data_IF_048838246421
#
_entry.id   IF_048838246421
#
_cell.length_a   1.000
_cell.length_b   1.000
_cell.length_c   1.000
_cell.angle_alpha   90.00
_cell.angle_beta   90.00
_cell.angle_gamma   90.00
#
_symmetry.space_group_name_H-M   'P 1'
#
loop_
_entity.id
_entity.type
_entity.pdbx_description
1 polymer ?
#
# COMPACT_ATOMS: atom_id res chain seq x y z
N UNK A 1 -3.99 4.48 -5.19
CA UNK A 1 -3.48 3.20 -5.10
C UNK A 1 -3.43 3.12 -3.66
N UNK A 2 -3.53 1.63 -2.96
CA UNK A 2 -3.58 1.73 -1.70
C UNK A 2 -1.89 1.02 -1.61
N UNK A 3 -1.25 1.65 -1.09
CA UNK A 3 0.91 1.03 -1.16
C UNK A 3 0.88 0.04 -0.54
N UNK A 4 0.05 -0.31 0.71
CA UNK A 4 0.48 -1.38 1.50
C UNK A 4 1.22 -0.97 2.80
N UNK A 5 1.25 -1.16 4.01
CA UNK A 5 2.25 -0.72 5.00
C UNK A 5 3.24 -2.02 5.19
N UNK A 6 4.83 -2.35 5.56
CA UNK A 6 5.44 -2.84 5.74
C UNK A 6 4.79 -4.07 7.02
N UNK A 7 5.26 -5.08 7.44
CA UNK A 7 5.38 -5.80 8.44
C UNK A 7 5.90 -5.49 9.38
N UNK A 8 7.40 -4.77 9.43
CA UNK A 8 8.12 -3.81 10.72
C UNK A 8 7.06 -3.14 10.85
N UNK A 9 6.65 -1.85 9.77
CA UNK A 9 5.70 -0.69 10.48
C UNK A 9 4.44 -1.25 11.14
N UNK A 10 3.79 -2.71 10.85
CA UNK A 10 2.75 -2.79 11.17
C UNK A 10 2.91 -3.64 12.66
N UNK A 11 4.16 -4.16 12.69
CA UNK A 11 5.02 -4.76 14.32
C UNK A 11 5.43 -3.48 15.13
N UNK A 12 6.21 -2.77 14.43
CA UNK A 12 6.57 -1.52 15.78
C UNK A 12 5.10 -0.61 15.98
N UNK A 13 4.12 -0.36 15.48
CA UNK A 13 3.51 0.83 15.74
C UNK A 13 1.95 0.29 16.63
N UNK A 14 2.04 -1.51 16.71
CA UNK A 14 0.90 -1.92 17.10
C UNK A 14 1.65 -2.95 18.09
N UNK A 15 2.58 -3.45 18.25
CA UNK A 15 3.34 -4.34 19.23
C UNK A 15 4.75 -3.38 20.06
N UNK A 16 4.42 -2.87 20.84
CA UNK A 16 5.35 -1.70 21.88
C UNK A 16 5.68 -2.91 22.46
N UNK A 17 7.62 -2.76 22.47
CA UNK A 17 8.88 -3.73 23.65
C UNK A 17 8.42 -5.05 23.20
N UNK A 18 8.15 -5.17 21.42
CA UNK A 18 8.45 -6.30 21.18
C UNK A 18 10.27 -5.83 20.51
N UNK A 19 10.81 -7.71 20.31
CA UNK A 19 12.01 -7.34 19.97
C UNK A 19 12.01 -7.19 18.26
N UNK A 20 13.12 -6.47 17.85
CA UNK A 20 13.14 -6.37 16.09
C UNK A 20 13.35 -7.79 15.75
N UNK A 21 11.96 -7.97 14.85
CA UNK A 21 11.98 -9.29 14.23
C UNK A 21 12.80 -8.87 12.47
N UNK A 22 12.77 -9.95 12.13
CA UNK A 22 13.17 -10.79 10.55
C UNK A 22 12.46 -10.40 9.85
N UNK A 23 11.30 -10.99 10.10
CA UNK A 23 9.97 -11.26 9.30
C UNK A 23 8.84 -11.78 10.85
N UNK A 24 7.93 -12.39 10.42
CA UNK A 24 6.89 -12.75 10.13
C UNK A 24 6.27 -14.37 9.65
N UNK A 25 5.64 -15.08 10.55
CA UNK A 25 4.65 -15.89 9.75
C UNK A 25 3.26 -15.86 9.96
N UNK A 26 2.67 -15.12 9.22
CA UNK A 26 0.59 -15.10 9.17
C UNK A 26 -0.37 -16.27 9.47
N UNK A 27 -0.43 -16.42 10.53
CA UNK A 27 -1.56 -17.63 10.90
C UNK A 27 -2.93 -17.35 10.58
N UNK A 28 -3.30 -15.79 10.61
CA UNK A 28 -4.40 -15.86 10.10
C UNK A 28 -4.42 -14.31 10.00
N UNK A 29 -5.66 -14.26 8.82
CA UNK A 29 -6.15 -13.43 8.22
C UNK A 29 -7.73 -12.99 8.38
N UNK A 30 -8.17 -11.95 8.85
CA UNK A 30 -10.12 -12.06 8.56
C UNK A 30 -10.15 -12.01 7.07
N UNK A 31 -10.84 -13.15 6.49
CA UNK A 31 -11.32 -13.47 4.88
C UNK A 31 -12.29 -12.42 4.79
N UNK A 32 -13.17 -11.64 5.66
CA UNK A 32 -14.34 -10.85 5.42
C UNK A 32 -14.09 -9.98 4.92
N UNK A 33 -12.98 -9.16 5.35
CA UNK A 33 -12.40 -7.68 5.21
C UNK A 33 -12.17 -7.46 3.76
N UNK A 34 -12.06 -8.54 2.88
CA UNK A 34 -11.45 -8.44 1.57
C UNK A 34 -10.04 -8.89 0.76
N UNK A 35 -9.89 -9.18 -0.70
CA UNK A 35 -8.47 -9.67 -0.78
C UNK A 35 -7.77 -9.40 -0.26
N UNK A 36 -7.19 -10.39 0.70
CA UNK A 36 -5.49 -10.01 1.05
C UNK A 36 -4.55 -10.35 0.15
N UNK A 37 -3.50 -9.36 0.09
CA UNK A 37 -2.52 -9.35 -0.88
C UNK A 37 -0.94 -8.56 0.13
N UNK A 38 0.14 -9.48 -0.56
CA UNK A 38 1.46 -8.98 0.07
C UNK A 38 1.99 -8.83 -1.31
N UNK A 39 3.04 -8.33 -0.99
CA UNK A 39 4.08 -7.56 -2.20
C UNK A 39 5.83 -7.75 -1.36
N UNK A 40 6.43 -8.35 -2.56
CA UNK A 40 8.29 -8.34 -1.88
C UNK A 40 8.60 -7.66 -2.70
N UNK A 41 8.45 -6.66 -3.48
CA UNK A 41 8.98 -5.96 -4.16
C UNK A 41 8.60 -4.48 -4.42
N UNK A 42 8.67 -4.12 -2.77
CA UNK A 42 8.01 -2.74 -2.70
C UNK A 42 7.03 -2.51 -3.04
N UNK A 43 6.08 -3.30 -3.17
CA UNK A 43 4.62 -2.86 -3.78
C UNK A 43 4.17 -2.64 -5.45
N UNK A 44 5.66 -3.21 -6.32
CA UNK A 44 5.48 -3.02 -7.52
C UNK A 44 4.71 -4.42 -7.88
N UNK A 45 4.71 -5.74 -7.68
CA UNK A 45 3.65 -6.38 -7.91
C UNK A 45 3.26 -6.71 -6.54
N UNK A 46 2.06 -7.35 -6.90
CA UNK A 46 1.20 -8.10 -5.42
C UNK A 46 0.07 -9.14 -6.08
N UNK A 47 0.48 -10.30 -5.29
CA UNK A 47 -0.02 -11.18 -5.20
C UNK A 47 -0.98 -12.20 -3.88
N UNK A 48 -2.18 -12.87 -4.06
CA UNK A 48 -3.08 -12.74 -3.51
C UNK A 48 -2.83 -13.75 -2.78
N UNK A 49 -3.23 -13.86 -1.18
CA UNK A 49 -2.83 -14.44 -0.13
C UNK A 49 -4.22 -15.25 0.04
N UNK A 50 -3.68 -16.68 0.13
CA UNK A 50 -4.84 -17.66 0.56
C UNK A 50 -5.21 -17.69 1.52
N UNK A 51 -5.97 -17.04 2.34
CA UNK A 51 -6.47 -17.06 3.50
C UNK A 51 -7.29 -17.96 3.96
N UNK A 52 -8.00 -19.12 2.99
CA UNK A 52 -8.41 -20.39 3.02
C UNK A 52 -7.42 -21.48 3.62
N UNK A 53 -6.04 -21.30 3.18
CA UNK A 53 -4.66 -22.22 3.35
C UNK A 53 -4.26 -21.99 5.20
N UNK A 54 -4.32 -20.75 5.32
CA UNK A 54 -3.67 -20.26 6.63
C UNK A 54 -4.45 -20.25 7.69
N UNK A 55 -6.34 -19.80 7.45
CA UNK A 55 -6.75 -19.79 8.49
C UNK A 55 -7.68 -21.51 8.79
N UNK A 56 -6.81 -22.43 8.05
CA UNK A 56 -7.82 -23.52 8.07
C UNK A 56 -6.95 -24.19 9.44
N UNK A 57 -8.02 -25.20 10.12
CA UNK A 57 -6.83 -26.06 11.01
C UNK A 57 -5.46 -26.92 10.65
N UNK A 58 -4.70 -27.06 11.06
CA UNK A 58 -3.36 -27.41 10.83
C UNK A 58 -2.55 -26.42 10.10
N UNK A 59 -1.59 -26.04 11.73
CA UNK A 59 -0.38 -24.92 11.86
C UNK A 59 0.32 -24.46 10.82
N UNK A 60 -0.17 -23.88 9.41
CA UNK A 60 0.02 -23.80 8.08
C UNK A 60 0.00 -22.07 8.08
N UNK A 61 1.10 -21.73 7.82
CA UNK A 61 1.34 -19.72 7.65
C UNK A 61 2.47 -19.47 6.82
N UNK A 62 1.37 -18.67 6.38
CA UNK A 62 2.22 -17.67 5.10
C UNK A 62 4.11 -17.17 5.85
N UNK A 63 5.38 -17.53 5.29
CA UNK A 63 6.63 -16.58 5.48
C UNK A 63 6.43 -15.40 4.96
N UNK A 64 7.04 -14.29 5.75
CA UNK A 64 7.26 -12.99 5.06
C UNK A 64 8.03 -12.44 5.60
N UNK A 65 9.31 -11.87 5.16
CA UNK A 65 9.83 -10.67 5.61
C UNK A 65 9.69 -9.48 6.16
N UNK A 66 10.16 -9.00 7.05
CA UNK A 66 9.66 -7.89 7.58
C UNK A 66 9.40 -6.58 6.35
N UNK A 67 10.32 -6.79 5.67
CA UNK A 67 9.91 -5.48 4.49
C UNK A 67 8.85 -5.62 3.65
N UNK A 68 7.89 -6.73 3.07
CA UNK A 68 6.87 -7.53 3.09
C UNK A 68 5.99 -6.43 3.10
N UNK A 69 4.97 -5.73 2.54
CA UNK A 69 3.90 -5.00 2.54
C UNK A 69 2.95 -5.73 2.69
N UNK A 70 1.86 -5.53 3.26
CA UNK A 70 0.32 -6.26 3.43
C UNK A 70 -0.28 -5.35 3.04
N UNK A 71 -1.08 -5.42 2.21
CA UNK A 71 -2.53 -5.06 1.77
C UNK A 71 -3.85 -5.63 1.92
N UNK A 72 -5.05 -4.79 2.11
CA UNK A 72 -6.47 -5.85 1.46
C UNK A 72 -7.36 -4.91 0.42
N UNK A 73 -7.89 -5.54 -0.02
CA UNK A 73 -8.64 -4.94 -1.03
C UNK A 73 -9.98 -4.95 -0.47
N UNK A 74 -10.90 -4.10 0.19
CA UNK A 74 -12.25 -4.21 0.73
C UNK A 74 -13.03 -4.87 -0.41
N UNK A 75 -14.07 -5.74 0.01
CA UNK A 75 -15.22 -5.94 -0.74
C UNK A 75 -16.15 -4.68 -0.81
N UNK A 76 -16.31 -4.22 -1.76
CA UNK A 76 -17.97 -3.37 -1.95
C UNK A 76 -18.41 -3.27 -0.79
N UNK A 77 -19.03 -1.71 -0.12
CA UNK A 77 -20.26 -1.53 0.64
C UNK A 77 -19.45 -1.96 2.50
N UNK A 78 -18.56 -2.55 2.31
CA UNK A 78 -18.33 -3.14 3.47
C UNK A 78 -17.39 -1.76 4.28
N UNK A 79 -17.96 -1.11 5.60
CA UNK A 79 -17.31 -0.25 6.22
C UNK A 79 -16.67 -1.11 7.58
N UNK A 80 -15.59 -1.80 7.59
CA UNK A 80 -15.12 -2.71 8.53
C UNK A 80 -14.31 -1.63 9.54
N UNK A 81 -14.57 -1.27 10.70
CA UNK A 81 -13.77 -0.60 11.65
C UNK A 81 -12.04 -1.15 12.14
N UNK A 82 -11.97 -2.70 11.82
CA UNK A 82 -10.85 -3.11 12.57
C UNK A 82 -10.97 -4.63 12.41
N UNK A 83 -10.06 -4.94 11.60
CA UNK A 83 -9.79 -6.48 10.82
C UNK A 83 -8.39 -6.88 11.77
N UNK A 84 -9.11 -8.59 11.69
CA UNK A 84 -7.86 -9.55 12.65
C UNK A 84 -7.17 -10.11 11.84
N UNK A 85 -5.86 -9.85 12.57
CA UNK A 85 -4.79 -10.61 11.95
C UNK A 85 -3.99 -10.92 12.87
N UNK A 86 -3.16 -12.38 12.71
CA UNK A 86 -2.45 -13.15 13.61
C UNK A 86 -1.06 -13.59 13.25
N UNK A 87 -0.26 -13.49 13.64
CA UNK A 87 0.85 -13.89 13.20
C UNK A 87 1.71 -14.09 14.40
N UNK A 88 3.18 -14.74 13.98
CA UNK A 88 4.53 -14.78 15.04
C UNK A 88 5.44 -14.32 14.42
N UNK A 89 6.60 -13.38 15.44
CA UNK A 89 7.19 -12.81 14.69
C UNK A 89 8.83 -14.02 14.52
N UNK A 90 9.36 -13.74 13.62
CA UNK A 90 10.79 -14.62 13.49
C UNK A 90 12.04 -13.34 13.49
N UNK A 91 13.10 -14.09 14.34
CA UNK A 91 14.48 -13.21 14.83
C UNK A 91 15.03 -13.52 13.50
N UNK A 92 15.18 -14.98 12.30
CA UNK A 92 15.88 -15.19 11.40
C UNK A 92 14.75 -14.83 10.10
N UNK A 93 15.56 -13.84 8.91
CA UNK A 93 14.79 -14.25 7.69
C UNK A 93 14.52 -15.87 6.76
N UNK A 94 12.83 -15.23 6.46
CA UNK A 94 13.00 -16.34 5.47
C UNK A 94 13.97 -17.06 4.72
N UNK A 95 15.01 -16.14 3.87
CA UNK A 95 15.20 -16.06 2.41
C UNK A 95 14.52 -16.75 1.25
N UNK A 96 15.06 -17.78 0.87
CA UNK A 96 14.64 -18.16 -0.16
C UNK A 96 13.35 -18.57 -0.35
N UNK A 97 12.33 -19.10 1.36
CA UNK A 97 11.13 -19.21 1.74
C UNK A 97 10.32 -17.98 2.14
N UNK A 98 10.89 -16.91 1.64
CA UNK A 98 10.01 -15.53 1.94
C UNK A 98 8.77 -15.41 0.74
N UNK A 99 7.95 -15.42 1.42
CA UNK A 99 6.71 -15.87 0.48
C UNK A 99 6.01 -16.79 0.14
N UNK A 100 6.25 -17.82 0.96
CA UNK A 100 5.92 -19.58 0.63
C UNK A 100 5.39 -19.79 2.03
N UNK A 101 3.87 -20.75 1.55
CA UNK A 101 3.54 -21.40 2.61
C UNK A 101 4.20 -22.65 3.66
N UNK A 102 3.92 -23.07 4.43
CA UNK A 102 5.03 -23.54 5.26
C UNK A 102 4.02 -23.81 7.17
N UNK A 103 4.48 -25.27 7.34
CA UNK A 103 4.00 -25.62 8.62
C UNK A 103 5.17 -24.62 9.66
N UNK A 104 4.25 -24.60 10.79
CA UNK A 104 4.63 -24.01 11.74
C UNK A 104 4.42 -24.97 13.13
N UNK A 105 5.32 -24.97 14.12
CA UNK A 105 4.96 -25.78 15.44
C UNK A 105 4.02 -24.95 15.72
N UNK A 106 2.68 -25.35 16.70
CA UNK A 106 1.44 -24.68 17.98
C UNK A 106 2.24 -25.14 19.13
N UNK A 107 3.00 -26.13 19.22
CA UNK A 107 2.17 -27.12 20.52
C UNK A 107 3.61 -27.09 21.68
N UNK A 108 4.57 -26.56 21.28
CA UNK A 108 6.14 -26.74 21.85
C UNK A 108 6.71 -25.40 21.91
N UNK A 109 5.69 -24.58 21.88
CA UNK A 109 6.87 -23.24 22.18
C UNK A 109 6.74 -23.35 24.21
N UNK A 110 7.94 -23.80 24.13
CA UNK A 110 8.81 -23.22 25.61
C UNK A 110 8.77 -22.05 26.14
N UNK A 111 8.94 -21.43 27.06
CA UNK A 111 9.56 -19.93 27.40
C UNK A 111 10.19 -19.32 26.92
N UNK A 112 9.95 -19.01 25.91
CA UNK A 112 10.78 -18.05 24.78
C UNK A 112 10.33 -18.37 23.27
N UNK A 113 9.82 -19.19 23.01
CA UNK A 113 9.18 -19.04 21.76
C UNK A 113 8.22 -18.09 21.02
N UNK A 114 8.45 -17.70 19.80
CA UNK A 114 7.52 -16.27 19.41
C UNK A 114 6.21 -16.56 19.43
N UNK A 115 5.72 -15.98 20.76
CA UNK A 115 3.83 -16.12 20.68
C UNK A 115 3.27 -15.89 19.55
N UNK A 116 2.32 -15.95 19.32
CA UNK A 116 1.28 -15.84 18.38
C UNK A 116 0.70 -14.02 18.73
N UNK A 117 0.98 -13.36 18.19
CA UNK A 117 0.39 -11.94 18.08
C UNK A 117 -0.78 -11.79 17.30
N UNK A 118 -2.03 -11.93 18.60
CA UNK A 118 -3.60 -11.09 17.61
C UNK A 118 -3.97 -9.81 17.23
N UNK A 119 -3.81 -9.31 16.38
CA UNK A 119 -3.94 -7.52 16.95
C UNK A 119 -5.34 -7.44 16.09
N UNK A 120 -6.42 -6.47 16.46
CA UNK A 120 -7.17 -5.91 15.55
C UNK A 120 -6.87 -4.80 14.88
N UNK A 121 -6.66 -4.36 13.59
CA UNK A 121 -6.32 -3.23 13.02
C UNK A 121 -7.22 -2.75 12.13
N UNK A 122 -7.03 -1.33 11.70
CA UNK A 122 -7.62 -0.22 10.86
C UNK A 122 -7.72 -0.51 9.46
N UNK A 123 -8.44 -0.33 8.52
CA UNK A 123 -7.66 -0.79 7.15
C UNK A 123 -6.85 0.31 6.96
N UNK A 124 -6.65 1.56 7.22
CA UNK A 124 -5.27 2.37 7.47
C UNK A 124 -4.43 1.98 7.88
N UNK A 125 -3.78 1.12 8.87
CA UNK A 125 -3.03 0.64 9.67
C UNK A 125 -2.25 -0.64 8.35
N UNK A 126 -3.65 -1.17 7.89
CA UNK A 126 -2.89 -2.24 7.14
C UNK A 126 -2.47 -1.70 6.12
N UNK A 127 -3.42 -1.02 4.70
CA UNK A 127 -2.94 -0.31 3.78
C UNK A 127 -2.21 0.99 3.35
N UNK A 128 -1.55 1.48 4.59
CA UNK A 128 -0.89 2.86 4.84
C UNK A 128 -1.84 3.78 3.80
N UNK A 129 -1.22 4.97 3.96
CA UNK A 129 -1.42 6.43 2.88
C UNK A 129 -1.39 5.98 1.43
N UNK A 130 -2.35 6.06 0.66
CA UNK A 130 -2.00 6.15 -0.70
C UNK A 130 -0.98 6.87 -1.17
N UNK A 131 -0.03 6.13 -2.35
CA UNK A 131 1.39 6.74 -2.52
C UNK A 131 0.61 7.88 -3.63
N UNK A 132 1.98 9.32 -2.85
CA UNK A 132 1.74 10.50 -3.80
C UNK A 132 1.51 10.20 -4.95
N UNK A 133 1.15 9.76 -5.74
CA UNK A 133 0.94 9.73 -7.72
C UNK A 133 1.20 11.74 -7.78
N UNK A 134 2.19 11.87 -8.49
CA UNK A 134 1.97 12.81 -9.38
C UNK A 134 1.60 12.76 -10.40
N UNK A 135 0.40 12.79 -10.67
CA UNK A 135 -0.76 12.88 -11.99
C UNK A 135 0.44 14.18 -12.85
N UNK A 136 0.56 13.82 -13.79
CA UNK A 136 0.96 15.56 -14.82
C UNK A 136 0.06 15.55 -15.24
N UNK A 137 -0.29 17.13 -14.52
CA UNK A 137 -2.04 17.74 -15.33
C UNK A 137 -1.90 17.74 -16.85
N UNK A 138 -3.05 17.02 -17.13
CA UNK A 138 -3.77 16.80 -18.60
C UNK A 138 -2.89 18.60 -18.88
N UNK A 139 -2.02 18.69 -19.96
CA UNK A 139 -1.75 19.94 -20.72
C UNK A 139 -3.03 20.03 -21.97
N UNK A 140 -4.29 20.83 -21.36
CA UNK A 140 -5.18 21.01 -22.13
C UNK A 140 -4.34 21.47 -23.46
N UNK A 141 -4.37 21.03 -24.96
CA UNK A 141 -3.64 21.41 -25.81
C UNK A 141 -4.63 22.54 -27.10
N UNK A 142 -6.28 22.43 -25.86
CA UNK A 142 -6.91 23.45 -26.59
C UNK A 142 -6.95 24.99 -25.99
N UNK A 143 -6.33 24.72 -24.67
CA UNK A 143 -5.68 26.36 -24.15
C UNK A 143 -4.51 27.04 -24.80
N UNK A 144 -3.80 26.31 -25.58
CA UNK A 144 -2.55 26.90 -26.60
C UNK A 144 -3.34 28.01 -27.60
N UNK A 145 -4.34 27.37 -28.42
CA UNK A 145 -5.25 27.51 -29.55
C UNK A 145 -5.76 28.80 -29.57
N UNK A 146 -6.10 29.40 -28.23
CA UNK A 146 -6.89 30.24 -27.98
C UNK A 146 -5.78 31.56 -27.64
N UNK A 147 -4.75 31.46 -27.20
CA UNK A 147 -3.48 32.33 -27.18
C UNK A 147 -2.83 32.89 -28.14
N UNK A 148 -3.03 32.55 -29.54
CA UNK A 148 -2.48 32.50 -30.42
C UNK A 148 -3.47 33.22 -31.46
N UNK A 149 -4.69 33.10 -30.91
CA UNK A 149 -5.34 33.60 -31.91
C UNK A 149 -5.60 35.15 -31.43
N UNK A 150 -5.36 35.56 -30.44
CA UNK A 150 -5.64 36.60 -29.07
C UNK A 150 -4.71 38.04 -29.81
N UNK A 151 -4.09 37.54 -30.02
CA UNK A 151 -2.42 38.55 -30.84
C UNK A 151 -2.63 39.18 -31.86
N UNK A 152 -3.51 39.07 -33.04
CA UNK A 152 -3.70 39.80 -34.52
C UNK A 152 -4.86 41.11 -34.08
N UNK A 153 -4.16 41.82 -33.47
CA UNK A 153 -5.17 43.08 -33.71
C UNK A 153 -5.15 43.80 -34.48
N UNK A 154 -6.18 44.79 -35.26
CA UNK A 154 -6.05 45.39 -36.54
C UNK A 154 -5.29 46.70 -36.47
N UNK A 155 -4.26 46.58 -37.25
CA UNK A 155 -3.37 48.08 -38.01
C UNK A 155 -4.58 49.14 -38.48
N UNK A 156 -4.16 50.25 -37.37
CA UNK A 156 -5.03 51.53 -37.62
C UNK A 156 -4.15 52.59 -38.08
N UNK A 157 -3.65 52.83 -39.36
CA UNK A 157 -2.92 53.73 -40.14
C UNK A 157 -4.05 54.98 -40.00
N UNK A 158 -4.27 55.64 -39.53
CA UNK A 158 -4.78 57.34 -39.33
C UNK A 158 -3.20 58.04 -40.22
N UNK A 159 -3.79 58.36 -41.66
CA UNK A 159 -2.98 59.58 -42.01
C UNK A 159 -2.93 61.16 -41.22
N UNK A 160 -2.19 61.60 -41.06
CA UNK A 160 -2.21 63.20 -40.53
C UNK A 160 -1.13 63.66 -41.32
N UNK A 161 -1.30 63.74 -42.51
CA UNK A 161 -0.12 65.36 -43.14
C UNK A 161 -1.55 66.70 -43.72
N UNK A 162 -0.57 67.30 -43.44
CA UNK A 162 -1.85 68.56 -44.41
C UNK A 162 -1.31 69.72 -43.29
N UNK A 163 -0.04 70.23 -43.12
CA UNK A 163 0.39 71.72 -42.55
C UNK A 163 0.25 73.08 -44.00
N UNK A 164 -0.77 73.81 -44.06
CA UNK A 164 -0.10 75.11 -44.71
C UNK A 164 -0.26 75.94 -43.99
N UNK A 165 0.41 77.22 -44.32
CA UNK A 165 0.83 78.69 -43.72
C UNK A 165 0.36 79.53 -45.35
N UNK A 166 -0.39 80.58 -44.84
CA UNK A 166 -0.55 81.92 -45.19
C UNK A 166 -1.90 81.86 -46.01
#
# INVERSE_FOLDING_TARGET
MLGGNTLAHIVEENCPGMLPSAGVVVEHLDAQAGTWQFSLDEGRTWRAIRTDLINRAGNMGLALNRDARLRVLPFAGHRVSGVRVAFHTVQRSHGMGNGSYRPYASDEREEGCSCTVTLVLALSAINGAPPVVHVPRPRNKRALVQRTAAGAGPAGGSLGDGMALA
#
